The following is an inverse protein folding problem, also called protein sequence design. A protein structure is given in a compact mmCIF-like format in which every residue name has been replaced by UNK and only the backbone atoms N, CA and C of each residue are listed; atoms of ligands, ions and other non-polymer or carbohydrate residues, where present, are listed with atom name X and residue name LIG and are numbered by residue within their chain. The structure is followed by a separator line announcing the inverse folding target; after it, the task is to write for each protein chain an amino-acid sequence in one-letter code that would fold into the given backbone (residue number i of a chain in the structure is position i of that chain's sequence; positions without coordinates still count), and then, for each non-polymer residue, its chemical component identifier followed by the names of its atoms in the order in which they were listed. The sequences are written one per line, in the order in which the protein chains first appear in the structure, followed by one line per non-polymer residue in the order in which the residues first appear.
data_IF_397103461791
#
_entry.id   IF_397103461791
#
_cell.length_a   1.000
_cell.length_b   1.000
_cell.length_c   1.000
_cell.angle_alpha   90.00
_cell.angle_beta   90.00
_cell.angle_gamma   90.00
#
_symmetry.space_group_name_H-M   'P 1'
#
loop_
_entity.id
_entity.type
_entity.pdbx_description
1 polymer ?
#
# COMPACT_ATOMS: atom_id res chain seq x y z
N UNK A 1 -12.66 11.28 -35.58
CA UNK A 1 -12.25 13.21 -35.81
C UNK A 1 -13.92 13.44 -35.18
N UNK A 2 -13.86 13.46 -33.59
CA UNK A 2 -14.89 14.77 -33.24
C UNK A 2 -13.95 15.16 -32.28
N UNK A 3 -14.30 16.90 -32.86
CA UNK A 3 -14.19 18.17 -31.77
C UNK A 3 -15.21 18.02 -30.86
N UNK A 4 -14.54 18.73 -29.58
CA UNK A 4 -15.19 19.73 -28.89
C UNK A 4 -14.52 20.70 -28.75
N UNK A 5 -15.13 21.82 -29.23
CA UNK A 5 -15.14 22.87 -28.61
C UNK A 5 -16.17 23.27 -27.29
N UNK A 6 -15.39 23.79 -26.70
CA UNK A 6 -16.07 25.14 -25.76
C UNK A 6 -15.25 25.94 -24.92
N UNK A 7 -15.22 27.61 -25.87
CA UNK A 7 -15.04 28.45 -24.74
C UNK A 7 -15.88 28.94 -24.05
N UNK A 8 -15.54 29.85 -22.93
CA UNK A 8 -15.60 30.68 -22.34
C UNK A 8 -15.25 30.57 -21.08
N UNK A 9 -15.01 31.36 -20.11
CA UNK A 9 -15.05 33.04 -20.44
C UNK A 9 -13.57 33.84 -19.47
N UNK A 10 -12.96 34.52 -19.51
CA UNK A 10 -12.18 35.85 -19.28
C UNK A 10 -12.85 35.98 -17.63
N UNK A 11 -12.11 35.94 -16.52
CA UNK A 11 -11.86 37.55 -16.10
C UNK A 11 -10.72 37.45 -14.97
N UNK A 12 -9.97 38.68 -15.28
CA UNK A 12 -8.91 38.37 -15.10
C UNK A 12 -9.03 39.82 -13.40
N UNK A 13 -9.04 39.49 -12.20
CA UNK A 13 -8.94 40.94 -11.45
C UNK A 13 -7.86 40.88 -10.37
N UNK A 14 -6.49 41.76 -10.26
CA UNK A 14 -5.78 42.06 -9.13
C UNK A 14 -5.90 42.25 -8.17
N UNK A 15 -5.46 42.08 -6.86
CA UNK A 15 -5.86 43.13 -5.79
C UNK A 15 -4.22 42.92 -5.18
N UNK A 16 -3.94 44.00 -5.09
CA UNK A 16 -2.41 44.51 -4.78
C UNK A 16 -2.49 45.25 -3.18
N UNK A 17 -2.18 44.76 -2.35
CA UNK A 17 -1.12 45.12 -1.09
C UNK A 17 -2.65 45.73 -0.09
N UNK A 18 -2.41 45.46 1.13
CA UNK A 18 -2.59 45.80 2.18
C UNK A 18 -2.12 45.63 3.54
N UNK A 19 -0.83 47.10 3.69
CA UNK A 19 0.05 46.85 4.72
C UNK A 19 -0.57 47.37 6.07
N UNK A 20 -0.92 46.69 7.14
CA UNK A 20 -0.87 47.05 8.54
C UNK A 20 -0.15 46.66 9.13
N UNK A 21 0.39 47.58 9.79
CA UNK A 21 1.14 47.10 11.06
C UNK A 21 0.05 48.23 11.98
N UNK A 22 -0.47 47.18 13.58
CA UNK A 22 -0.16 48.24 14.51
C UNK A 22 -0.47 46.79 16.01
N UNK A 23 0.45 47.61 16.76
CA UNK A 23 0.73 46.42 17.93
C UNK A 23 -0.61 45.80 18.97
N UNK A 24 0.17 44.98 19.65
CA UNK A 24 -0.83 44.16 20.58
C UNK A 24 0.19 42.78 21.59
N UNK A 25 0.78 43.30 22.66
CA UNK A 25 1.50 41.63 23.46
C UNK A 25 0.56 40.90 23.75
N UNK A 26 0.50 39.59 23.64
CA UNK A 26 0.40 39.01 24.36
C UNK A 26 1.19 37.14 24.18
N UNK A 27 2.14 36.75 25.14
CA UNK A 27 2.57 35.60 24.40
C UNK A 27 1.75 34.36 25.29
N UNK A 28 1.78 33.24 25.63
CA UNK A 28 2.13 32.23 24.94
C UNK A 28 1.06 31.03 24.41
N UNK A 29 1.23 29.99 23.55
CA UNK A 29 1.22 29.06 23.16
C UNK A 29 1.51 28.71 21.61
N UNK A 30 2.88 27.91 21.38
CA UNK A 30 3.42 27.31 20.11
C UNK A 30 2.75 25.88 20.49
N UNK A 31 1.81 26.31 19.69
CA UNK A 31 1.33 25.07 19.06
C UNK A 31 2.14 24.74 17.88
N UNK A 32 3.34 23.98 17.95
CA UNK A 32 4.08 23.18 16.76
C UNK A 32 3.35 22.66 15.93
N UNK A 33 2.75 22.88 14.86
CA UNK A 33 1.86 22.18 14.07
C UNK A 33 3.68 21.03 13.47
N UNK A 34 3.17 19.72 13.90
CA UNK A 34 4.11 19.26 13.32
C UNK A 34 2.86 18.52 12.10
N UNK A 35 3.58 19.15 11.39
CA UNK A 35 3.52 18.49 9.92
C UNK A 35 4.16 17.10 9.80
N UNK A 36 4.02 16.03 9.74
CA UNK A 36 4.32 14.38 9.43
C UNK A 36 5.03 15.01 7.74
N UNK A 37 5.29 16.13 7.29
CA UNK A 37 6.15 15.90 6.52
C UNK A 37 6.50 13.86 6.28
N UNK A 38 5.60 12.99 5.47
CA UNK A 38 5.82 12.01 5.21
C UNK A 38 6.82 12.73 4.29
N UNK A 39 8.20 11.64 4.61
CA UNK A 39 9.32 11.65 3.57
C UNK A 39 9.38 10.84 2.59
N UNK A 40 8.45 10.77 1.29
CA UNK A 40 8.23 10.14 0.32
C UNK A 40 9.42 10.03 -0.34
N UNK A 41 10.44 8.81 -0.95
CA UNK A 41 11.34 8.30 -1.50
C UNK A 41 11.21 9.23 -2.80
N UNK A 42 11.84 10.53 -2.88
CA UNK A 42 11.41 11.45 -3.59
C UNK A 42 12.56 11.05 -4.94
N UNK A 43 11.70 10.71 -6.35
CA UNK A 43 12.05 10.19 -7.72
C UNK A 43 12.22 9.17 -8.23
N UNK A 44 12.57 8.42 -7.63
CA UNK A 44 12.98 7.19 -8.35
C UNK A 44 11.68 6.11 -8.11
N UNK A 45 11.73 5.20 -9.56
CA UNK A 45 10.54 4.63 -9.62
C UNK A 45 11.02 3.08 -8.74
N UNK A 46 9.85 2.74 -7.59
CA UNK A 46 10.08 1.86 -6.85
C UNK A 46 9.53 0.32 -7.85
N UNK A 47 10.17 -0.53 -7.44
CA UNK A 47 9.57 -1.92 -7.66
C UNK A 47 8.83 -2.67 -7.07
N UNK A 48 7.79 -2.56 -7.05
CA UNK A 48 6.77 -3.48 -6.37
C UNK A 48 6.77 -5.14 -6.96
N UNK A 49 6.68 -6.14 -6.03
CA UNK A 49 6.29 -7.38 -6.35
C UNK A 49 5.46 -7.83 -6.10
N UNK A 50 4.89 -8.58 -6.41
CA UNK A 50 3.27 -9.70 -6.58
C UNK A 50 3.75 -10.43 -4.88
N UNK A 51 2.26 -9.99 -4.13
CA UNK A 51 2.56 -11.13 -3.09
C UNK A 51 1.38 -12.03 -3.68
N UNK A 52 1.90 -13.21 -3.28
CA UNK A 52 1.15 -14.11 -4.29
C UNK A 52 1.13 -15.22 -2.48
N UNK A 53 -0.68 -15.57 -2.78
CA UNK A 53 -1.35 -16.04 -1.65
C UNK A 53 -2.29 -15.17 -0.73
N UNK A 54 -1.85 -13.69 -1.23
CA UNK A 54 -3.08 -12.55 -1.42
C UNK A 54 -4.60 -13.62 -1.45
N UNK A 55 -5.33 -12.61 -0.62
CA UNK A 55 -7.40 -12.48 -0.56
C UNK A 55 -7.46 -11.77 -0.96
N UNK A 56 -7.87 -11.08 -2.47
CA UNK A 56 -8.81 -10.06 -2.14
C UNK A 56 -11.10 -9.86 -2.40
N UNK A 57 -11.51 -9.65 -1.84
CA UNK A 57 -12.97 -9.78 -1.64
C UNK A 57 -13.48 -8.48 -1.62
N UNK A 58 -14.57 -8.17 -2.75
CA UNK A 58 -15.01 -6.77 -2.79
C UNK A 58 -16.53 -7.14 -2.85
N UNK A 59 -17.04 -6.41 -1.54
CA UNK A 59 -18.63 -6.37 -1.52
C UNK A 59 -18.55 -8.41 -1.27
N UNK A 60 -18.05 -9.01 -0.34
CA UNK A 60 -17.68 -10.16 -0.36
C UNK A 60 -17.72 -11.22 -1.31
N UNK A 61 -16.95 -11.07 -2.56
CA UNK A 61 -16.96 -11.78 -3.68
C UNK A 61 -15.54 -11.34 -4.13
N UNK A 62 -14.77 -12.13 -4.43
CA UNK A 62 -13.53 -12.42 -5.08
C UNK A 62 -13.57 -11.52 -6.65
N UNK A 63 -12.90 -10.15 -6.86
CA UNK A 63 -13.20 -10.02 -8.27
C UNK A 63 -12.50 -10.91 -9.69
N UNK A 64 -12.79 -10.36 -10.77
CA UNK A 64 -12.52 -11.15 -11.73
C UNK A 64 -10.71 -11.82 -12.17
N UNK A 65 -10.34 -10.22 -12.07
CA UNK A 65 -9.24 -10.04 -12.48
C UNK A 65 -8.55 -9.07 -11.10
N UNK A 66 -7.37 -9.57 -10.42
CA UNK A 66 -7.00 -8.62 -9.31
C UNK A 66 -5.30 -9.22 -8.87
N UNK A 67 -4.66 -8.37 -8.87
CA UNK A 67 -3.16 -8.67 -8.14
C UNK A 67 -3.02 -7.54 -6.97
N UNK A 68 -2.70 -7.96 -6.56
CA UNK A 68 -1.68 -7.39 -5.10
C UNK A 68 0.06 -7.07 -5.06
N UNK A 69 1.02 -5.63 -4.54
CA UNK A 69 1.64 -5.64 -4.95
C UNK A 69 2.39 -4.92 -3.54
N UNK A 70 3.31 -5.35 -3.28
CA UNK A 70 4.61 -4.72 -2.12
C UNK A 70 5.89 -3.86 -2.33
N UNK A 71 6.51 -2.81 -1.73
CA UNK A 71 7.25 -2.56 -1.76
C UNK A 71 8.42 -3.72 -0.86
N UNK A 72 9.73 -4.30 -1.38
CA UNK A 72 10.23 -4.58 -0.06
C UNK A 72 9.36 -5.93 0.84
N UNK A 73 9.72 -5.60 1.87
CA UNK A 73 9.23 -6.60 3.33
C UNK A 73 8.10 -6.24 4.16
N UNK A 74 8.31 -5.11 3.57
CA UNK A 74 6.85 -4.66 4.60
C UNK A 74 5.96 -4.25 3.92
N UNK A 75 4.32 -4.53 4.63
CA UNK A 75 3.03 -4.88 3.97
C UNK A 75 2.26 -3.62 3.98
N UNK A 76 3.23 -2.13 3.70
CA UNK A 76 3.09 -0.76 3.91
C UNK A 76 4.14 0.18 3.23
N UNK A 77 3.92 0.87 2.53
CA UNK A 77 2.20 0.75 1.30
C UNK A 77 2.28 -0.12 -0.05
N UNK A 78 1.44 -0.67 -0.14
CA UNK A 78 0.52 -1.86 -0.92
C UNK A 78 -0.06 -1.16 -2.18
N UNK A 79 -0.08 -1.58 -2.97
CA UNK A 79 -0.44 -1.37 -4.33
C UNK A 79 -1.80 -2.13 -4.94
N UNK A 80 -2.79 -2.12 -4.84
CA UNK A 80 -3.47 -3.37 -5.24
C UNK A 80 -4.35 -2.95 -6.83
N UNK A 81 -3.88 -4.10 -7.99
CA UNK A 81 -4.86 -3.70 -9.23
C UNK A 81 -5.83 -4.46 -9.12
N UNK A 82 -6.82 -3.94 -9.55
CA UNK A 82 -8.28 -4.62 -9.49
C UNK A 82 -8.80 -4.51 -11.29
N UNK A 83 -8.60 -5.22 -12.16
CA UNK A 83 -8.87 -5.07 -13.46
C UNK A 83 -7.91 -3.99 -14.22
N UNK A 84 -8.29 -3.26 -14.61
CA UNK A 84 -8.08 -2.07 -15.08
C UNK A 84 -7.29 -0.78 -14.37
N UNK A 85 -7.85 -0.75 -13.07
CA UNK A 85 -7.56 -0.29 -12.17
C UNK A 85 -6.21 -0.21 -11.02
N UNK A 86 -5.72 0.52 -10.73
CA UNK A 86 -4.83 0.51 -9.53
C UNK A 86 -5.03 1.52 -8.29
N UNK A 87 -4.69 1.10 -7.02
CA UNK A 87 -5.20 1.37 -5.76
C UNK A 87 -3.83 1.53 -5.03
N UNK A 88 -3.79 2.95 -4.60
CA UNK A 88 -2.04 2.72 -3.71
C UNK A 88 -3.29 2.72 -2.65
N UNK A 89 -2.77 1.55 -1.07
CA UNK A 89 -3.46 1.58 0.10
C UNK A 89 -2.00 2.45 1.03
N UNK A 90 -2.33 2.99 1.77
CA UNK A 90 -1.57 3.85 2.83
C UNK A 90 -2.37 3.66 3.87
N UNK A 91 -1.97 2.54 4.72
CA UNK A 91 -2.83 1.86 6.39
C UNK A 91 -2.59 2.51 7.01
N UNK A 92 -1.36 3.32 7.16
CA UNK A 92 -0.68 4.35 8.19
C UNK A 92 -1.81 5.14 8.60
N UNK A 93 -1.87 5.92 6.87
CA UNK A 93 -2.72 7.32 7.30
C UNK A 93 -4.62 6.82 6.57
N UNK A 94 -4.75 5.72 6.36
CA UNK A 94 -5.86 5.30 6.51
C UNK A 94 -6.04 5.97 4.83
N UNK A 95 -5.80 5.92 4.27
CA UNK A 95 -5.99 6.95 2.62
C UNK A 95 -5.66 5.91 0.90
N UNK A 96 -6.45 5.55 0.21
CA UNK A 96 -6.52 5.15 -0.58
C UNK A 96 -6.31 6.59 -1.78
N UNK A 97 -5.33 5.89 -2.91
CA UNK A 97 -5.03 6.62 -3.92
C UNK A 97 -5.19 6.01 -4.95
N UNK A 98 -5.97 6.51 -6.48
CA UNK A 98 -6.49 5.87 -7.50
C UNK A 98 -5.38 6.33 -8.23
N UNK A 99 -4.34 5.52 -8.94
CA UNK A 99 -3.52 5.47 -9.80
C UNK A 99 -3.72 5.58 -11.25
N UNK A 100 -3.14 5.99 -11.91
CA UNK A 100 -3.22 6.43 -13.34
C UNK A 100 -2.48 5.10 -14.07
N UNK A 101 -3.15 3.82 -14.68
CA UNK A 101 -2.38 2.90 -15.18
C UNK A 101 -1.29 2.98 -16.25
N UNK A 102 -1.71 4.23 -16.95
CA UNK A 102 -0.21 4.42 -18.07
C UNK A 102 1.27 4.89 -17.31
N UNK A 103 0.68 5.46 -16.03
CA UNK A 103 1.90 5.40 -15.47
C UNK A 103 2.83 4.53 -14.41
N UNK A 104 2.10 3.11 -14.66
CA UNK A 104 2.64 2.12 -14.21
C UNK A 104 3.28 1.23 -15.27
N UNK A 105 4.56 1.13 -15.27
CA UNK A 105 5.38 0.25 -15.83
C UNK A 105 5.32 -1.30 -15.29
N UNK A 106 4.55 -1.99 -16.43
CA UNK A 106 4.63 -3.64 -15.80
C UNK A 106 6.12 -4.32 -16.64
N UNK A 107 6.86 -4.74 -15.49
CA UNK A 107 7.70 -5.71 -16.11
C UNK A 107 7.56 -7.28 -15.69
N UNK A 108 8.12 -8.46 -16.43
CA UNK A 108 7.84 -9.43 -16.39
C UNK A 108 7.89 -9.94 -14.68
N UNK A 109 6.60 -10.17 -13.84
CA UNK A 109 6.56 -10.30 -12.50
C UNK A 109 6.85 -9.38 -11.57
N UNK A 110 7.34 -7.84 -12.47
CA UNK A 110 6.93 -6.98 -11.32
C UNK A 110 6.31 -5.50 -11.26
N UNK A 111 5.83 -5.02 -10.82
CA UNK A 111 5.92 -3.22 -11.63
C UNK A 111 6.57 -2.43 -11.07
N UNK A 112 6.80 -1.48 -12.13
CA UNK A 112 7.20 -0.16 -11.38
C UNK A 112 6.27 0.97 -11.68
N UNK A 113 6.44 1.96 -10.07
CA UNK A 113 5.68 2.69 -10.15
C UNK A 113 6.70 3.69 -9.00
N UNK A 114 6.47 5.28 -9.43
CA UNK A 114 7.20 6.26 -8.44
C UNK A 114 6.58 6.78 -8.12
N UNK A 115 6.69 6.80 -6.63
CA UNK A 115 5.55 7.39 -5.38
C UNK A 115 5.47 9.41 -5.76
N UNK A 116 6.38 9.97 -6.38
CA UNK A 116 6.44 11.10 -7.11
C UNK A 116 4.95 11.50 -8.20
N UNK A 117 4.34 9.87 -8.66
CA UNK A 117 3.36 10.19 -9.48
C UNK A 117 1.79 9.81 -8.55
N UNK A 118 2.28 10.12 -7.66
CA UNK A 118 0.98 9.88 -6.24
C UNK A 118 -0.04 10.88 -6.86
N UNK A 119 -0.91 10.55 -6.78
CA UNK A 119 -2.40 11.90 -6.85
C UNK A 119 -2.51 12.46 -5.79
N UNK A 120 -2.50 13.81 -5.42
CA UNK A 120 -2.82 14.38 -4.59
C UNK A 120 -4.00 14.72 -3.93
N UNK A 121 -5.26 14.16 -4.77
CA UNK A 121 -6.84 13.18 -4.06
C UNK A 121 -6.57 12.36 -4.00
N UNK A 122 -6.97 11.87 -2.51
CA UNK A 122 -7.41 10.49 -1.89
C UNK A 122 -8.55 10.17 -2.29
N UNK A 123 -8.95 9.18 -2.36
CA UNK A 123 -10.11 8.35 -2.75
C UNK A 123 -10.96 9.04 -1.00
N UNK A 124 -12.30 9.14 -0.97
CA UNK A 124 -13.11 8.94 -0.14
C UNK A 124 -13.00 7.64 0.35
N UNK A 125 -12.71 7.20 2.00
CA UNK A 125 -13.01 6.10 2.46
C UNK A 125 -13.34 5.63 3.68
N UNK A 126 -13.95 4.94 4.25
CA UNK A 126 -14.73 4.44 5.57
C UNK A 126 -14.14 3.54 6.10
N UNK A 127 -14.96 2.71 7.21
CA UNK A 127 -15.03 1.76 7.87
C UNK A 127 -13.78 1.09 7.70
N UNK A 128 -12.63 1.91 8.02
CA UNK A 128 -11.07 1.32 7.93
C UNK A 128 -10.52 0.30 9.44
N UNK A 129 -10.51 -0.80 9.12
CA UNK A 129 -9.59 -2.00 10.12
C UNK A 129 -8.32 -2.16 9.09
N UNK A 130 -7.51 -2.70 9.64
CA UNK A 130 -6.13 -2.86 9.89
C UNK A 130 -5.23 -3.74 10.74
N UNK A 131 -5.40 -5.20 10.89
CA UNK A 131 -4.95 -5.75 11.85
C UNK A 131 -4.46 -7.02 11.46
N UNK A 132 -3.52 -7.65 12.24
CA UNK A 132 -2.45 -8.47 12.56
C UNK A 132 -3.71 -9.64 13.07
N UNK A 133 -4.26 -10.60 12.02
CA UNK A 133 -5.33 -11.51 12.83
C UNK A 133 -3.88 -13.11 12.75
N UNK A 134 -3.03 -13.33 13.18
CA UNK A 134 -2.01 -14.18 13.51
C UNK A 134 -2.12 -14.65 12.22
N UNK A 135 -2.66 -15.30 11.53
CA UNK A 135 -2.38 -16.32 10.30
C UNK A 135 -2.35 -15.52 8.97
N UNK A 136 -2.53 -14.12 8.82
CA UNK A 136 -2.66 -13.01 7.62
C UNK A 136 -3.11 -12.05 8.66
N UNK A 137 -2.08 -10.45 7.63
CA UNK A 137 -2.49 -9.44 7.92
C UNK A 137 -3.67 -8.70 7.00
N UNK A 138 -4.87 -8.05 7.70
CA UNK A 138 -5.76 -8.00 6.87
C UNK A 138 -6.21 -6.46 7.34
N UNK A 139 -6.77 -6.42 6.27
CA UNK A 139 -6.86 -4.93 5.75
C UNK A 139 -8.36 -4.71 5.19
N UNK A 140 -9.46 -4.30 5.99
CA UNK A 140 -10.70 -3.77 5.29
C UNK A 140 -11.25 -1.99 5.52
N UNK A 141 -11.85 -2.00 4.11
CA UNK A 141 -12.32 -0.23 4.00
C UNK A 141 -13.01 -0.23 3.25
N UNK A 142 -14.27 0.87 3.64
CA UNK A 142 -14.98 1.25 2.44
C UNK A 142 -14.88 2.46 2.00
N UNK A 143 -15.13 1.84 0.39
CA UNK A 143 -14.73 3.08 -0.92
C UNK A 143 -16.13 3.73 -1.09
N UNK A 144 -16.13 4.84 -0.45
CA UNK A 144 -17.78 5.74 -0.47
C UNK A 144 -18.30 6.11 -1.56
N UNK A 145 -17.53 6.33 -2.95
CA UNK A 145 -17.60 6.45 -4.35
C UNK A 145 -18.07 5.79 -4.65
N UNK A 146 -18.38 4.37 -4.88
CA UNK A 146 -18.60 3.21 -5.04
C UNK A 146 -19.95 2.35 -4.57
N UNK A 147 -19.58 2.89 -2.89
CA UNK A 147 -20.39 2.02 -1.81
C UNK A 147 -19.54 0.53 -1.75
N UNK A 148 -18.10 -0.17 -1.96
CA UNK A 148 -17.74 -0.74 -2.73
C UNK A 148 -16.83 -1.11 -1.00
N UNK A 149 -17.14 -2.20 -0.42
CA UNK A 149 -15.94 -2.68 0.75
C UNK A 149 -15.25 -4.02 0.33
N UNK A 150 -13.80 -3.12 0.27
CA UNK A 150 -12.97 -4.05 0.28
C UNK A 150 -12.14 -4.74 1.20
N UNK A 151 -12.04 -5.82 1.13
CA UNK A 151 -11.47 -7.10 1.90
C UNK A 151 -10.10 -7.53 1.79
N UNK A 152 -8.94 -7.30 1.95
CA UNK A 152 -7.59 -7.76 1.81
C UNK A 152 -6.93 -8.62 3.00
N UNK A 153 -6.52 -10.00 2.46
CA UNK A 153 -5.67 -10.60 3.50
C UNK A 153 -4.57 -10.75 2.63
N UNK A 154 -3.76 -10.56 3.82
CA UNK A 154 -2.49 -10.46 3.25
C UNK A 154 -1.09 -11.49 3.96
N UNK A 155 -1.04 -13.17 3.61
CA UNK A 155 -0.39 -14.06 4.09
C UNK A 155 0.94 -13.58 4.89
N UNK A 156 1.48 -13.71 5.89
CA UNK A 156 2.57 -13.62 6.65
C UNK A 156 3.74 -14.50 5.49
N UNK A 157 4.98 -13.93 5.55
CA UNK A 157 6.24 -14.95 4.42
C UNK A 157 5.77 -15.68 5.56
N UNK A 158 5.79 -16.86 5.04
CA UNK A 158 6.54 -18.23 5.73
C UNK A 158 7.64 -18.66 5.95
N UNK A 159 7.97 -17.66 7.13
CA UNK A 159 9.32 -18.61 7.74
C UNK A 159 9.22 -19.57 7.48
N UNK A 160 9.81 -20.12 6.48
CA UNK A 160 10.24 -21.69 6.17
C UNK A 160 11.59 -21.79 6.97
N UNK A 161 11.22 -21.42 8.76
CA UNK A 161 12.33 -21.81 9.63
C UNK A 161 13.24 -22.99 9.26
N UNK A 162 14.31 -22.92 8.74
CA UNK A 162 15.13 -24.55 8.07
C UNK A 162 14.45 -25.44 9.12
N UNK A 163 13.84 -26.53 8.42
CA UNK A 163 13.24 -27.50 9.59
C UNK A 163 14.70 -28.12 10.19
N UNK A 164 15.21 -28.08 11.32
CA UNK A 164 16.06 -28.70 11.46
C UNK A 164 16.41 -30.21 11.03
N UNK A 165 17.34 -29.94 10.19
CA UNK A 165 18.01 -30.75 9.30
C UNK A 165 18.11 -32.17 10.06
N UNK A 166 17.23 -32.96 9.92
CA UNK A 166 17.46 -34.10 10.76
C UNK A 166 18.49 -34.76 10.93
N UNK A 167 19.74 -34.58 11.70
CA UNK A 167 20.87 -35.12 11.79
C UNK A 167 20.30 -36.78 11.06
N UNK A 168 21.42 -37.36 10.65
CA UNK A 168 20.89 -38.73 9.70
C UNK A 168 21.23 -38.56 10.57
N UNK A 169 20.18 -40.15 10.93
CA UNK A 169 20.18 -40.92 12.70
C UNK A 169 21.27 -41.61 12.76
N UNK A 170 22.24 -41.48 13.52
CA UNK A 170 23.18 -42.33 13.73
C UNK A 170 23.06 -43.68 13.66
N UNK A 171 23.36 -44.47 13.05
CA UNK A 171 23.28 -46.03 12.83
C UNK A 171 23.69 -46.09 13.98
N UNK A 172 23.03 -46.69 15.18
CA UNK A 172 23.54 -47.31 16.05
C UNK A 172 23.84 -48.75 15.78
N UNK A 173 25.18 -48.83 15.27
CA UNK A 173 26.03 -50.30 15.31
C UNK A 173 25.65 -50.66 16.52
N UNK A 174 24.89 -51.54 16.38
CA UNK A 174 24.64 -52.76 17.70
C UNK A 174 25.72 -53.85 16.89
N UNK A 175 26.61 -53.75 17.84
CA UNK A 175 27.67 -54.82 18.03
C UNK A 175 26.91 -55.54 18.68
N UNK A 176 26.48 -57.05 18.02
CA UNK A 176 25.74 -58.36 18.72
C UNK A 176 26.93 -58.86 19.10
N UNK A 177 27.02 -59.00 20.28
CA UNK A 177 27.74 -60.30 20.88
C UNK A 177 27.65 -61.40 20.48
N UNK A 178 28.56 -61.95 19.61
CA UNK A 178 28.90 -63.50 19.52
C UNK A 178 29.91 -63.87 20.40
N UNK A 179 29.02 -64.45 21.55
CA UNK A 179 29.65 -65.82 22.04
C UNK A 179 30.50 -66.83 21.04
N UNK A 180 31.70 -67.28 20.93
CA UNK A 180 31.89 -68.43 20.41
C UNK A 180 33.00 -69.20 20.76
N UNK A 181 32.93 -69.96 21.70
CA UNK A 181 33.61 -71.13 22.78
C UNK A 181 34.82 -71.19 22.81
#
# INVERSE_FOLDING_TARGET
MRAWAVSAALLSLAIMGALCEFGGTALPAAAGTFAPGAASAKDKPLSWKPVEDALLRVNDAPPKEWEVYRTGKKNEPLLLQIGNRFLLIETHDRQVFELDPSKIERKTGEILWSPADRPAKPLATSDWVADDIGAAFVIKMKLENEDALVDLQLPHPQDVGSLPQQAPARTRRRNNFAEEK
#
